data_IF_480123499257
#
_entry.id   IF_480123499257
#
_cell.length_a   1.000
_cell.length_b   1.000
_cell.length_c   1.000
_cell.angle_alpha   90.00
_cell.angle_beta   90.00
_cell.angle_gamma   90.00
#
_symmetry.space_group_name_H-M   'P 1'
#
loop_
_entity.id
_entity.type
_entity.pdbx_description
1 polymer ?
#
# COMPACT_ATOMS: atom_id res chain seq x y z
N UNK A 1 7.77 -4.26 5.61
CA UNK A 1 5.96 -4.46 4.94
C UNK A 1 5.69 -5.21 6.19
N UNK A 2 5.74 -6.04 6.52
CA UNK A 2 5.35 -7.13 8.28
C UNK A 2 5.44 -5.80 9.72
N UNK A 3 6.73 -5.53 9.01
CA UNK A 3 7.38 -4.86 10.44
C UNK A 3 6.26 -3.26 10.73
N UNK A 4 5.20 -2.72 9.20
CA UNK A 4 4.64 -1.70 9.29
C UNK A 4 3.46 -2.36 10.28
N UNK A 5 2.94 -3.09 9.55
CA UNK A 5 1.54 -4.18 10.22
C UNK A 5 1.63 -4.08 11.89
N UNK A 6 2.58 -4.56 12.12
CA UNK A 6 3.00 -4.94 13.55
C UNK A 6 3.17 -3.79 14.56
N UNK A 7 3.69 -2.67 13.65
CA UNK A 7 4.32 -1.36 14.75
C UNK A 7 3.29 -0.46 14.13
N UNK A 8 1.90 -0.50 13.51
CA UNK A 8 1.06 0.53 12.91
C UNK A 8 0.09 0.75 14.62
N UNK A 9 -0.08 0.09 15.49
CA UNK A 9 -0.41 0.56 16.66
C UNK A 9 0.13 1.08 17.48
N UNK A 10 1.57 0.94 17.27
CA UNK A 10 2.91 1.68 18.26
C UNK A 10 3.27 2.88 17.44
N UNK A 11 2.76 3.42 16.50
CA UNK A 11 3.64 4.56 16.27
C UNK A 11 2.40 5.60 15.74
N UNK A 12 1.28 5.31 16.29
CA UNK A 12 -0.15 6.55 16.03
C UNK A 12 0.58 7.77 16.33
N UNK A 13 0.98 8.47 15.41
CA UNK A 13 1.12 10.42 15.46
C UNK A 13 2.83 10.75 15.30
N UNK A 14 2.75 11.50 14.39
CA UNK A 14 4.03 12.20 14.43
C UNK A 14 5.45 11.19 14.40
N UNK A 15 6.28 11.39 15.01
CA UNK A 15 7.82 10.70 14.45
C UNK A 15 7.68 9.25 14.32
N UNK A 16 6.19 8.55 14.42
CA UNK A 16 6.18 7.15 13.90
C UNK A 16 6.11 6.54 13.19
N UNK A 17 5.39 7.76 12.32
CA UNK A 17 4.80 7.82 10.54
C UNK A 17 5.88 7.85 9.65
N UNK A 18 7.16 9.09 10.24
CA UNK A 18 8.51 8.91 8.97
C UNK A 18 9.27 7.41 9.57
N UNK A 19 8.93 7.48 11.07
CA UNK A 19 9.91 5.64 11.11
C UNK A 19 9.29 4.82 10.25
N UNK A 20 8.12 4.56 9.96
CA UNK A 20 7.40 3.70 9.23
C UNK A 20 7.59 3.79 7.73
N UNK A 21 7.34 4.74 6.88
CA UNK A 21 7.50 5.43 5.74
C UNK A 21 9.37 4.96 5.45
N UNK A 22 10.13 5.11 6.11
CA UNK A 22 11.14 4.89 5.71
C UNK A 22 11.51 3.64 6.37
N UNK A 23 11.22 2.60 6.98
CA UNK A 23 11.20 1.29 7.12
C UNK A 23 10.43 0.46 5.75
N UNK A 24 9.39 1.30 5.66
CA UNK A 24 8.67 0.49 4.13
C UNK A 24 9.24 0.73 2.75
N UNK A 25 9.61 2.63 2.92
CA UNK A 25 10.92 2.53 1.36
C UNK A 25 12.63 1.86 1.60
N UNK A 26 12.76 1.35 2.21
CA UNK A 26 14.00 0.39 2.54
C UNK A 26 13.35 -0.86 2.16
N UNK A 27 12.18 -1.36 2.77
CA UNK A 27 12.50 -2.39 1.73
C UNK A 27 11.78 -2.81 0.69
N UNK A 28 11.35 -1.65 0.29
CA UNK A 28 11.04 -1.31 -1.27
C UNK A 28 12.22 -1.56 -1.91
N UNK A 29 13.21 -0.71 -1.62
CA UNK A 29 14.92 -0.39 -2.38
C UNK A 29 15.19 -2.18 -1.92
N UNK A 30 15.36 -2.83 -0.92
CA UNK A 30 16.05 -4.26 -1.08
C UNK A 30 15.12 -5.15 -2.09
N UNK A 31 13.47 -5.22 -2.02
CA UNK A 31 12.46 -5.91 -3.13
C UNK A 31 13.39 -5.32 -4.14
N UNK A 32 13.32 -4.14 -5.18
CA UNK A 32 13.99 -3.77 -6.33
C UNK A 32 15.10 -4.41 -6.22
N UNK A 33 16.25 -3.68 -5.48
CA UNK A 33 17.87 -4.21 -5.93
C UNK A 33 18.06 -5.94 -5.85
N UNK A 34 16.74 -6.28 -5.21
CA UNK A 34 16.83 -8.20 -5.62
C UNK A 34 16.36 -8.65 -6.80
N UNK A 35 15.72 -7.55 -7.72
CA UNK A 35 15.25 -7.96 -9.07
C UNK A 35 16.51 -7.92 -10.15
N UNK A 36 17.50 -8.10 -10.89
CA UNK A 36 18.04 -7.90 -11.64
C UNK A 36 17.31 -6.60 -12.96
N UNK A 37 16.74 -5.99 -12.36
CA UNK A 37 15.91 -5.04 -13.42
C UNK A 37 16.99 -3.85 -14.16
N UNK A 38 16.91 -3.87 -15.58
CA UNK A 38 17.93 -2.67 -15.92
C UNK A 38 18.03 -1.39 -15.15
N UNK A 39 19.15 -0.96 -15.11
CA UNK A 39 19.76 0.08 -14.36
C UNK A 39 18.79 1.00 -14.47
N UNK A 40 18.21 2.17 -15.88
CA UNK A 40 17.40 2.75 -15.48
C UNK A 40 15.81 2.86 -14.99
N UNK A 41 15.52 1.65 -15.25
CA UNK A 41 13.67 1.20 -14.34
C UNK A 41 14.37 1.17 -12.99
N UNK A 42 15.44 0.73 -12.49
CA UNK A 42 15.57 0.80 -10.77
C UNK A 42 16.08 2.09 -10.40
N UNK A 43 16.49 3.27 -11.17
CA UNK A 43 16.57 4.59 -10.84
C UNK A 43 15.64 5.02 -10.65
N UNK A 44 14.33 4.37 -11.51
CA UNK A 44 12.95 5.52 -11.78
C UNK A 44 12.46 4.86 -10.59
N UNK A 45 12.31 3.87 -10.21
CA UNK A 45 11.39 3.01 -9.15
C UNK A 45 12.15 3.83 -8.10
N UNK A 46 13.36 3.95 -7.81
CA UNK A 46 13.95 4.29 -6.51
C UNK A 46 13.66 6.50 -6.12
N UNK A 47 13.51 6.84 -7.61
CA UNK A 47 13.26 8.14 -7.67
C UNK A 47 11.71 8.44 -7.31
N UNK A 48 10.85 7.67 -7.72
CA UNK A 48 9.33 7.79 -7.45
C UNK A 48 9.20 7.37 -6.30
N UNK A 49 9.97 6.51 -5.63
CA UNK A 49 9.67 6.41 -3.90
C UNK A 49 10.43 7.15 -3.15
N UNK A 50 11.44 7.86 -3.47
CA UNK A 50 11.79 8.70 -2.58
C UNK A 50 11.16 10.55 -3.05
N UNK A 51 10.34 10.29 -4.04
CA UNK A 51 9.37 11.55 -4.15
C UNK A 51 8.30 11.43 -3.10
N UNK A 52 7.86 9.97 -3.36
CA UNK A 52 6.47 9.77 -2.55
C UNK A 52 6.81 9.98 -1.16
N UNK A 53 8.09 9.55 -0.85
CA UNK A 53 8.77 9.66 0.84
C UNK A 53 8.35 11.04 1.33
N UNK A 54 9.30 12.09 0.14
CA UNK A 54 9.38 13.90 0.03
C UNK A 54 8.00 14.04 1.01
N UNK A 55 7.10 13.57 0.12
CA UNK A 55 5.86 14.28 0.16
C UNK A 55 5.58 14.08 1.64
N UNK A 56 5.41 12.92 1.91
CA UNK A 56 4.89 12.17 2.98
C UNK A 56 5.87 12.71 4.19
N UNK A 57 6.70 13.26 4.11
CA UNK A 57 7.93 14.03 5.15
C UNK A 57 6.73 15.39 5.12
N UNK A 58 7.01 15.91 3.82
CA UNK A 58 6.56 17.56 3.97
C UNK A 58 5.55 17.56 4.54
N UNK A 59 4.49 16.63 3.93
CA UNK A 59 2.51 16.52 5.01
C UNK A 59 3.09 16.22 6.22
N UNK A 60 3.83 15.79 6.83
CA UNK A 60 3.89 15.44 8.15
C UNK A 60 4.59 16.40 9.31
N UNK A 61 5.41 17.39 8.67
CA UNK A 61 6.11 18.53 8.60
C UNK A 61 5.01 19.89 8.13
N UNK A 62 3.84 19.65 8.24
CA UNK A 62 2.64 20.54 7.62
C UNK A 62 3.06 22.20 6.74
N UNK A 63 4.28 21.85 5.64
CA UNK A 63 4.81 22.86 5.04
C UNK A 63 4.10 22.70 3.91
N UNK A 64 2.58 22.50 4.01
CA UNK A 64 1.75 21.80 2.48
C UNK A 64 0.57 22.77 2.84
N UNK A 65 0.04 23.96 2.40
CA UNK A 65 -1.48 24.14 2.90
C UNK A 65 -2.57 23.15 2.51
N UNK A 66 -3.48 23.70 3.71
CA UNK A 66 -4.65 23.00 3.56
C UNK A 66 -5.78 22.80 2.33
N UNK A 67 -5.61 23.52 1.26
CA UNK A 67 -6.12 23.63 0.30
C UNK A 67 -4.97 22.26 -0.89
N UNK A 68 -4.52 21.93 -0.59
CA UNK A 68 -3.61 21.07 -1.89
C UNK A 68 -3.31 19.77 -1.07
N UNK A 69 -3.62 19.55 0.18
CA UNK A 69 -3.70 18.05 0.80
C UNK A 69 -4.70 17.44 0.16
N UNK A 70 -5.73 17.20 -0.21
CA UNK A 70 -6.51 16.35 -0.96
C UNK A 70 -5.80 16.06 -2.37
N UNK A 71 -5.38 16.79 -2.89
CA UNK A 71 -4.49 16.86 -4.62
C UNK A 71 -3.41 16.10 -4.44
N UNK A 72 -2.09 16.53 -3.13
CA UNK A 72 -1.55 15.66 -2.61
C UNK A 72 -1.54 14.25 -2.44
N UNK A 73 -2.37 14.07 -1.72
CA UNK A 73 -2.97 12.77 -1.09
C UNK A 73 -3.05 11.54 -2.64
N UNK A 74 -4.13 12.60 -3.31
CA UNK A 74 -4.34 11.76 -4.53
C UNK A 74 -2.83 11.23 -5.34
N UNK A 75 -1.73 12.45 -5.44
CA UNK A 75 -1.20 12.19 -6.25
C UNK A 75 -0.01 10.93 -5.49
N UNK A 76 -0.27 11.24 -4.40
CA UNK A 76 0.82 10.15 -3.77
C UNK A 76 0.38 8.86 -3.84
N UNK A 77 -0.99 8.65 -3.47
CA UNK A 77 -1.75 7.24 -3.74
C UNK A 77 -1.78 6.95 -5.10
N UNK A 78 -1.82 7.87 -6.42
CA UNK A 78 -1.26 7.23 -7.18
C UNK A 78 -0.26 6.79 -7.61
N UNK A 79 0.92 7.34 -7.24
CA UNK A 79 2.23 7.08 -7.44
C UNK A 79 2.30 6.02 -6.34
N UNK A 80 1.92 5.55 -4.83
CA UNK A 80 1.76 3.96 -4.86
C UNK A 80 1.26 2.76 -5.31
N UNK A 81 0.08 3.02 -5.79
CA UNK A 81 -1.07 2.37 -6.96
C UNK A 81 0.01 1.36 -7.52
N UNK A 82 0.61 2.23 -8.59
CA UNK A 82 1.42 2.35 -9.95
C UNK A 82 3.10 1.63 -9.53
N UNK A 83 3.29 1.72 -8.48
CA UNK A 83 4.75 1.35 -7.76
C UNK A 83 4.25 -0.45 -7.28
N UNK A 84 3.30 -0.53 -6.60
CA UNK A 84 2.75 -2.08 -6.13
C UNK A 84 1.90 -2.74 -7.34
N UNK A 85 1.30 -1.88 -8.28
CA UNK A 85 0.84 -2.66 -9.21
C UNK A 85 2.52 -3.31 -10.02
N UNK A 86 3.20 -2.27 -10.24
CA UNK A 86 4.29 -2.64 -10.95
C UNK A 86 5.09 -4.18 -10.64
N UNK A 87 5.28 -4.03 -9.71
CA UNK A 87 6.08 -4.58 -8.58
C UNK A 87 5.52 -5.94 -8.62
N UNK A 88 4.01 -6.17 -8.58
CA UNK A 88 3.24 -7.41 -8.22
C UNK A 88 3.94 -8.11 -9.96
N UNK A 89 3.10 -7.41 -11.10
CA UNK A 89 3.61 -7.94 -12.06
C UNK A 89 5.14 -8.29 -12.80
N UNK A 90 5.60 -7.60 -11.73
CA UNK A 90 7.54 -7.81 -12.03
C UNK A 90 7.68 -9.33 -11.10
N UNK A 91 7.30 -9.30 -10.53
CA UNK A 91 6.86 -10.85 -9.31
C UNK A 91 6.58 -11.59 -9.83
N UNK A 92 5.43 -11.39 -10.32
CA UNK A 92 4.42 -12.71 -10.67
C UNK A 92 5.17 -13.30 -12.42
N UNK A 93 5.67 -12.27 -13.12
CA UNK A 93 6.00 -12.50 -14.91
C UNK A 93 7.25 -13.34 -14.08
N UNK A 94 8.24 -13.38 -13.15
CA UNK A 94 9.20 -13.71 -13.22
C UNK A 94 8.80 -15.14 -12.27
N UNK A 95 7.91 -15.40 -11.23
CA UNK A 95 7.46 -16.98 -10.36
C UNK A 95 6.64 -17.56 -11.87
N UNK A 96 5.79 -17.00 -12.55
CA UNK A 96 5.30 -17.77 -13.76
C UNK A 96 6.53 -18.32 -15.04
N UNK A 97 7.44 -17.56 -15.00
CA UNK A 97 8.75 -18.17 -15.95
C UNK A 97 9.72 -18.85 -15.17
N UNK A 98 9.57 -19.57 -14.24
CA UNK A 98 10.27 -20.38 -13.07
C UNK A 98 9.30 -21.84 -13.39
N UNK A 99 10.22 -22.45 -14.11
CA UNK A 99 10.38 -24.08 -14.22
C UNK A 99 10.19 -25.27 -13.29
N UNK A 100 10.99 -24.15 -12.14
CA UNK A 100 10.97 -25.08 -10.90
C UNK A 100 11.15 -24.66 -9.32
N UNK A 101 9.53 -24.95 -9.10
CA UNK A 101 9.55 -24.38 -7.82
C UNK A 101 10.56 -24.65 -6.90
N UNK A 102 11.01 -23.61 -5.85
CA UNK A 102 12.22 -23.53 -5.14
C UNK A 102 11.51 -22.42 -3.83
N UNK A 103 12.29 -22.83 -2.41
CA UNK A 103 12.36 -21.78 -1.69
C UNK A 103 12.09 -20.44 -1.89
N UNK A 104 12.67 -20.01 -2.87
CA UNK A 104 12.48 -18.72 -3.44
C UNK A 104 11.36 -18.15 -3.97
N UNK A 105 10.36 -19.21 -4.89
CA UNK A 105 9.71 -19.61 -5.66
C UNK A 105 8.74 -19.09 -4.32
N UNK A 106 8.29 -19.71 -3.37
CA UNK A 106 8.02 -19.88 -2.23
C UNK A 106 7.33 -18.13 -1.63
N UNK A 107 8.94 -17.94 -1.70
CA UNK A 107 9.22 -16.54 -0.66
C UNK A 107 8.44 -15.46 -1.59
N UNK A 108 8.80 -15.83 -2.96
CA UNK A 108 8.28 -14.99 -3.90
C UNK A 108 6.60 -14.51 -3.73
N UNK A 109 5.66 -16.28 -3.99
CA UNK A 109 4.32 -15.64 -4.06
C UNK A 109 3.46 -15.27 -2.72
N UNK A 110 4.41 -15.58 -1.29
CA UNK A 110 4.11 -14.69 0.15
C UNK A 110 4.25 -13.35 -0.28
N UNK A 111 5.68 -12.87 -0.59
CA UNK A 111 5.64 -11.21 -0.76
C UNK A 111 4.76 -10.85 -2.09
N UNK A 112 4.03 -11.36 -3.11
CA UNK A 112 3.32 -11.45 -3.95
C UNK A 112 1.41 -10.42 -3.22
N UNK A 113 1.10 -11.80 -1.98
CA UNK A 113 0.29 -11.93 -1.72
C UNK A 113 0.01 -10.73 -0.70
N UNK A 114 1.22 -10.55 -0.23
CA UNK A 114 1.33 -9.37 0.76
C UNK A 114 1.51 -7.93 -0.40
N UNK A 115 2.07 -8.12 -1.17
CA UNK A 115 1.92 -6.64 -2.20
C UNK A 115 0.30 -6.64 -2.88
N UNK A 116 -0.44 -7.32 -2.96
CA UNK A 116 -1.89 -7.36 -3.49
C UNK A 116 -2.69 -6.51 -2.10
N UNK A 117 -2.57 -6.96 -0.90
CA UNK A 117 -2.94 -6.28 0.06
C UNK A 117 -2.95 -4.93 0.29
N UNK A 118 -1.43 -4.43 0.02
CA UNK A 118 -1.44 -3.44 -0.21
C UNK A 118 -1.74 -2.53 -1.54
N UNK A 119 -1.65 -3.04 -2.03
CA UNK A 119 -2.43 -2.28 -3.22
C UNK A 119 -3.64 -1.94 -3.20
N UNK A 120 -4.65 -3.04 -2.45
CA UNK A 120 -5.90 -2.39 -2.22
C UNK A 120 -6.10 -1.21 -1.42
N UNK A 121 -5.15 -1.42 0.09
CA UNK A 121 -5.32 -0.89 1.04
C UNK A 121 -4.79 0.63 0.14
N UNK A 122 -4.28 1.14 -0.75
CA UNK A 122 -3.64 2.03 -0.95
C UNK A 122 -5.46 2.83 -2.21
N UNK A 123 -5.66 1.93 -3.27
CA UNK A 123 -6.58 1.93 -3.82
C UNK A 123 -8.07 2.61 -2.70
N UNK A 124 -8.20 1.68 -1.75
CA UNK A 124 -9.68 1.87 -1.00
C UNK A 124 -8.49 3.92 -0.06
N UNK A 125 -7.46 3.83 0.57
CA UNK A 125 -7.02 5.12 0.89
C UNK A 125 -7.94 6.24 -0.20
N UNK A 126 -7.52 6.12 -1.61
CA UNK A 126 -7.69 7.29 -2.69
C UNK A 126 -9.03 7.56 -2.40
N UNK A 127 -9.93 5.92 -2.57
CA UNK A 127 -11.53 6.43 -2.50
C UNK A 127 -11.92 7.18 -1.44
N UNK A 128 -11.42 6.88 -0.26
CA UNK A 128 -11.49 7.75 0.82
C UNK A 128 -11.39 8.77 1.33
N UNK A 129 -10.22 9.37 -0.11
CA UNK A 129 -9.52 11.15 -0.01
C UNK A 129 -10.80 11.14 -0.64
N UNK A 130 -11.33 11.03 -2.09
CA UNK A 130 -12.29 11.25 -2.77
C UNK A 130 -13.57 11.47 -2.30
N UNK A 131 -13.76 10.01 -1.25
CA UNK A 131 -15.60 10.59 -0.55
C UNK A 131 -15.07 9.86 0.86
N UNK A 132 -14.71 10.77 1.91
CA UNK A 132 -14.71 10.45 3.12
C UNK A 132 -15.85 9.78 3.70
N UNK A 133 -16.97 9.19 3.02
CA UNK A 133 -18.28 8.29 3.91
C UNK A 133 -17.93 7.06 3.05
N UNK A 134 -17.07 7.02 2.06
CA UNK A 134 -16.84 5.56 1.03
C UNK A 134 -16.93 4.55 2.07
N UNK A 135 -16.65 4.84 3.65
CA UNK A 135 -16.70 3.61 4.22
C UNK A 135 -17.01 3.70 5.74
N UNK A 136 -18.07 3.24 5.96
CA UNK A 136 -18.37 3.30 7.47
C UNK A 136 -17.20 2.34 8.70
N UNK A 137 -17.26 2.95 9.52
CA UNK A 137 -16.74 2.18 10.44
C UNK A 137 -16.67 2.82 11.96
N UNK A 138 -16.94 2.30 12.71
CA UNK A 138 -16.95 2.55 14.36
C UNK A 138 -15.35 2.35 14.98
N UNK A 139 -14.62 2.14 14.13
CA UNK A 139 -13.14 2.48 14.47
C UNK A 139 -12.97 3.31 14.78
N UNK A 140 -12.54 3.69 16.08
CA UNK A 140 -11.99 5.47 16.68
C UNK A 140 -10.37 4.80 16.34
N UNK A 141 -10.03 4.55 14.48
CA UNK A 141 -8.46 4.78 15.02
C UNK A 141 -8.08 6.23 13.85
N UNK A 142 -7.24 7.32 14.65
CA UNK A 142 -7.18 8.89 13.63
C UNK A 142 -6.33 7.94 12.47
N UNK A 143 -5.75 6.95 12.34
CA UNK A 143 -5.02 6.91 11.46
C UNK A 143 -5.88 5.88 9.94
N UNK A 144 -6.20 6.77 8.92
CA UNK A 144 -7.13 6.11 7.60
C UNK A 144 -5.97 5.15 7.36
N UNK A 145 -4.76 5.48 7.00
CA UNK A 145 -4.11 4.36 6.45
C UNK A 145 -4.05 3.12 6.88
N UNK A 146 -4.24 3.10 8.26
CA UNK A 146 -4.05 1.61 9.10
C UNK A 146 -5.25 0.87 9.20
N UNK A 147 -6.60 1.93 8.86
CA UNK A 147 -7.66 1.32 8.42
C UNK A 147 -7.86 1.02 6.97
N UNK A 148 -7.57 1.22 6.22
CA UNK A 148 -7.63 0.45 5.39
C UNK A 148 -6.71 -0.57 4.61
N UNK A 149 -5.99 -0.51 5.16
CA UNK A 149 -4.52 -1.54 5.21
C UNK A 149 -5.28 -3.06 5.93
N UNK A 150 -5.60 -2.55 6.91
CA UNK A 150 -6.49 -3.48 8.05
C UNK A 150 -7.82 -3.89 7.13
N UNK A 151 -8.58 -3.21 6.81
CA UNK A 151 -10.13 -3.59 5.59
C UNK A 151 -9.34 -4.50 4.78
N UNK A 152 -8.35 -3.76 3.77
CA UNK A 152 -8.02 -4.76 2.54
C UNK A 152 -7.65 -6.33 3.11
N UNK A 153 -6.48 -6.51 4.14
CA UNK A 153 -6.39 -8.12 4.66
C UNK A 153 -7.65 -8.96 5.25
N UNK A 154 -8.90 -8.36 5.75
CA UNK A 154 -9.42 -8.70 6.10
C UNK A 154 -10.79 -8.92 5.13
N UNK A 155 -11.08 -8.32 3.63
CA UNK A 155 -11.36 -8.44 2.61
C UNK A 155 -10.72 -9.95 1.78
N UNK A 156 -9.55 -9.40 1.38
CA UNK A 156 -8.12 -10.48 0.80
C UNK A 156 -7.98 -11.75 1.65
N UNK A 157 -8.21 -11.93 2.56
CA UNK A 157 -8.16 -13.11 3.52
C UNK A 157 -9.24 -13.70 3.94
N UNK A 158 -10.86 -13.21 3.03
CA UNK A 158 -12.14 -13.31 3.33
C UNK A 158 -12.48 -13.43 4.89
N UNK A 159 -11.78 -13.08 5.26
CA UNK A 159 -12.16 -12.83 7.19
C UNK A 159 -13.74 -12.34 7.05
N UNK A 160 -13.75 -11.06 6.90
CA UNK A 160 -14.67 -10.20 6.42
C UNK A 160 -15.77 -9.68 7.90
N UNK A 161 -14.94 -9.06 8.52
CA UNK A 161 -15.41 -8.95 10.42
C UNK A 161 -16.57 -7.74 10.22
N UNK A 162 -16.60 -6.98 9.22
CA UNK A 162 -17.99 -6.20 8.82
C UNK A 162 -17.54 -5.05 10.06
N UNK A 163 -16.52 -4.07 10.27
CA UNK A 163 -16.01 -3.38 11.04
C UNK A 163 -15.68 -2.38 10.40
N UNK A 164 -15.38 -2.82 9.37
CA UNK A 164 -15.25 -1.52 8.37
C UNK A 164 -15.81 -1.89 7.26
N UNK A 165 -17.38 -1.39 6.60
CA UNK A 165 -17.70 -1.64 5.59
C UNK A 165 -18.01 -0.81 4.66
N UNK A 166 -17.95 -1.02 3.10
CA UNK A 166 -17.94 -0.34 1.96
C UNK A 166 -19.49 0.20 2.04
N UNK A 167 -19.44 1.50 1.93
CA UNK A 167 -20.99 1.83 1.66
C UNK A 167 -21.23 3.00 0.29
N UNK A 168 -20.06 3.38 -0.95
CA UNK A 168 -20.62 3.65 -1.78
C UNK A 168 -20.07 3.07 -2.82
N UNK A 169 -20.91 3.47 -3.61
CA UNK A 169 -20.74 2.43 -4.93
C UNK A 169 -19.48 1.74 -5.46
N UNK A 170 -18.31 2.67 -5.48
CA UNK A 170 -17.07 2.49 -5.75
C UNK A 170 -16.68 1.46 -4.89
N UNK A 171 -16.44 2.10 -3.42
CA UNK A 171 -15.86 1.25 -2.09
C UNK A 171 -16.18 -0.28 -2.64
N UNK A 172 -17.21 -0.58 -3.01
CA UNK A 172 -18.04 -1.52 -2.68
C UNK A 172 -17.65 -2.20 -4.34
N UNK A 173 -17.64 -1.87 -5.38
CA UNK A 173 -17.28 -2.48 -6.37
C UNK A 173 -15.44 -3.24 -6.10
N UNK A 174 -15.00 -2.00 -5.91
CA UNK A 174 -13.31 -2.35 -5.44
C UNK A 174 -13.17 -3.50 -4.26
N UNK A 175 -14.29 -3.60 -3.41
CA UNK A 175 -14.30 -4.77 -2.46
C UNK A 175 -14.46 -5.89 -2.68
N UNK A 176 -15.84 -5.89 -4.24
CA UNK A 176 -15.91 -7.18 -4.58
C UNK A 176 -14.34 -7.39 -5.40
N UNK A 177 -14.20 -6.97 -6.05
CA UNK A 177 -12.76 -7.19 -6.69
C UNK A 177 -11.88 -7.81 -6.09
N UNK A 178 -11.38 -6.91 -5.39
CA UNK A 178 -10.40 -8.18 -4.10
C UNK A 178 -10.85 -8.49 -3.65
N UNK A 179 -11.95 -9.09 -3.64
CA UNK A 179 -12.93 -10.55 -2.80
C UNK A 179 -12.33 -11.87 -3.68
N UNK A 180 -12.34 -11.34 -5.05
CA UNK A 180 -12.47 -12.33 -6.08
C UNK A 180 -10.58 -13.02 -6.27
N UNK A 181 -9.98 -12.03 -5.80
CA UNK A 181 -8.86 -12.00 -6.29
C UNK A 181 -8.04 -12.88 -5.06
N UNK A 182 -8.54 -13.00 -3.71
CA UNK A 182 -8.04 -13.57 -2.46
C UNK A 182 -8.56 -15.02 -1.99
#
# INVERSE_FOLDING_TARGET
MVARLLASPLLLGGPGEIVASFFFFSIIFLIVQSYRLKRSLFALFVAIAALAFFLDVALALGWISISAITSILLVIGLIYAVFFGSAILLILRDLIGTQRVTMDTVRGGICVYLLIGYFWAVLYSIVETLDPQAFSSPMLTDNAASKMIYSSFVTLTTLGFGDVVPVSQMASTLTILEALIG
#
